data_IF_265351763846
#
_entry.id   IF_265351763846
#
_cell.length_a   1.000
_cell.length_b   1.000
_cell.length_c   1.000
_cell.angle_alpha   90.00
_cell.angle_beta   90.00
_cell.angle_gamma   90.00
#
_symmetry.space_group_name_H-M   'P 1'
#
loop_
_entity.id
_entity.type
_entity.pdbx_description
1 polymer ?
#
# COMPACT_ATOMS: atom_id res chain seq x y z
N UNK A 1 48.98 -40.58 -16.80
CA UNK A 1 47.95 -40.71 -15.69
C UNK A 1 47.41 -39.58 -15.16
N UNK A 2 46.27 -39.16 -15.89
CA UNK A 2 45.60 -37.81 -15.42
C UNK A 2 44.71 -38.32 -14.65
N UNK A 3 44.84 -38.00 -13.84
CA UNK A 3 43.81 -37.74 -12.11
C UNK A 3 42.97 -36.78 -12.52
N UNK A 4 41.48 -37.34 -12.52
CA UNK A 4 40.57 -36.16 -12.52
C UNK A 4 40.06 -36.26 -11.03
N UNK A 5 39.82 -34.84 -10.45
CA UNK A 5 39.07 -34.47 -8.74
C UNK A 5 38.02 -34.11 -9.56
N UNK A 6 37.08 -35.18 -9.11
CA UNK A 6 35.51 -34.26 -9.04
C UNK A 6 35.36 -33.43 -7.84
N UNK A 7 35.18 -32.12 -8.36
CA UNK A 7 34.72 -31.62 -7.25
C UNK A 7 33.37 -31.16 -6.81
N UNK A 8 32.97 -31.48 -6.11
CA UNK A 8 31.48 -31.51 -5.21
C UNK A 8 30.75 -30.29 -4.84
N UNK A 9 30.24 -29.42 -5.63
CA UNK A 9 29.46 -28.35 -5.42
C UNK A 9 28.42 -28.56 -4.48
N UNK A 10 29.04 -27.89 -3.09
CA UNK A 10 27.60 -28.11 -2.22
C UNK A 10 26.53 -26.44 -2.24
N UNK A 11 25.53 -27.20 -2.73
CA UNK A 11 24.71 -26.01 -3.26
C UNK A 11 24.03 -25.49 -1.66
N UNK A 12 24.21 -23.62 -1.14
CA UNK A 12 23.81 -23.59 -0.28
C UNK A 12 22.25 -23.22 -0.48
N UNK A 13 21.40 -23.73 0.20
CA UNK A 13 19.64 -23.23 0.16
C UNK A 13 20.12 -22.09 0.59
N UNK A 14 20.27 -21.20 0.05
CA UNK A 14 19.65 -19.48 0.36
C UNK A 14 18.11 -19.74 0.62
N UNK A 15 17.81 -19.49 1.86
CA UNK A 15 16.17 -19.17 2.52
C UNK A 15 16.07 -18.08 1.96
N UNK A 16 15.13 -18.05 0.45
CA UNK A 16 14.18 -16.99 0.60
C UNK A 16 13.59 -16.32 1.43
N UNK A 17 14.32 -15.19 2.06
CA UNK A 17 12.50 -14.55 2.76
C UNK A 17 11.45 -14.49 2.10
N UNK A 18 10.61 -14.73 2.77
CA UNK A 18 9.30 -14.48 2.08
C UNK A 18 9.13 -13.32 1.92
N UNK A 19 9.02 -13.17 0.34
CA UNK A 19 8.82 -11.32 0.28
C UNK A 19 7.38 -11.27 -0.08
N UNK A 20 6.47 -11.87 -0.04
CA UNK A 20 4.86 -11.70 0.17
C UNK A 20 4.83 -11.68 2.33
N UNK A 21 4.27 -10.27 2.24
CA UNK A 21 3.47 -9.76 3.55
C UNK A 21 2.22 -10.66 3.91
N UNK A 22 1.77 -11.44 4.63
CA UNK A 22 1.00 -12.09 5.11
C UNK A 22 0.33 -11.29 5.96
N UNK A 23 -1.24 -11.17 5.95
CA UNK A 23 -2.63 -10.72 6.49
C UNK A 23 -2.30 -9.47 5.92
N UNK A 24 -1.66 -8.86 4.83
CA UNK A 24 -1.91 -7.61 4.30
C UNK A 24 -3.07 -7.19 3.23
N UNK A 25 -2.99 -6.17 3.09
CA UNK A 25 -4.38 -5.78 1.64
C UNK A 25 -3.46 -6.43 0.61
N UNK A 26 -4.97 -6.70 -0.35
CA UNK A 26 -4.61 -6.98 -1.59
C UNK A 26 -5.89 -6.38 -2.08
N UNK A 27 -5.99 -6.10 -3.47
CA UNK A 27 -7.09 -6.18 -4.35
C UNK A 27 -7.90 -7.26 -5.38
N UNK A 28 -8.86 -7.59 -4.81
CA UNK A 28 -9.61 -8.80 -5.64
C UNK A 28 -10.06 -8.26 -6.74
N UNK A 29 -11.15 -9.20 -7.86
CA UNK A 29 -11.27 -9.18 -8.67
C UNK A 29 -12.30 -7.67 -8.68
N UNK A 30 -12.55 -6.94 -9.69
CA UNK A 30 -13.42 -5.62 -9.43
C UNK A 30 -12.48 -4.68 -8.65
N UNK A 31 -11.51 -4.93 -7.96
CA UNK A 31 -10.58 -4.02 -6.88
C UNK A 31 -11.46 -4.21 -5.54
N UNK A 32 -12.23 -5.23 -5.36
CA UNK A 32 -13.06 -5.82 -4.09
C UNK A 32 -11.58 -6.23 -2.88
N UNK A 33 -11.86 -5.90 -1.87
CA UNK A 33 -11.12 -6.21 -0.73
C UNK A 33 -10.46 -7.63 -0.41
N UNK A 34 -9.36 -7.86 -0.54
CA UNK A 34 -8.70 -9.17 0.02
C UNK A 34 -7.75 -8.85 0.51
N UNK A 35 -7.58 -9.81 1.21
CA UNK A 35 -6.33 -10.19 2.26
C UNK A 35 -5.21 -11.55 1.60
N UNK A 36 -3.80 -11.12 2.24
CA UNK A 36 -2.98 -12.15 1.22
C UNK A 36 -3.07 -12.89 2.21
N UNK A 37 -3.28 -14.12 2.18
CA UNK A 37 -3.22 -15.38 3.28
C UNK A 37 -3.17 -17.00 2.48
N UNK A 38 -2.82 -18.09 3.14
CA UNK A 38 -2.90 -19.32 2.35
C UNK A 38 -3.98 -19.82 1.69
N UNK A 39 -3.89 -19.96 0.67
CA UNK A 39 -5.15 -20.84 -0.24
C UNK A 39 -6.19 -21.77 0.64
N UNK A 40 -5.79 -22.38 1.64
CA UNK A 40 -6.21 -23.48 2.42
C UNK A 40 -6.92 -22.46 3.21
N UNK A 41 -6.37 -21.87 3.71
CA UNK A 41 -7.62 -20.87 4.70
C UNK A 41 -8.09 -20.08 3.98
N UNK A 42 -8.04 -19.65 2.78
CA UNK A 42 -9.08 -19.01 1.63
C UNK A 42 -10.03 -19.48 1.38
N UNK A 43 -9.94 -20.92 0.77
CA UNK A 43 -11.14 -21.56 1.12
C UNK A 43 -11.91 -21.77 1.68
N UNK A 44 -11.15 -22.14 3.21
CA UNK A 44 -12.18 -22.66 4.48
C UNK A 44 -13.07 -21.52 4.71
N UNK A 45 -12.30 -20.27 4.97
CA UNK A 45 -12.98 -19.11 5.00
C UNK A 45 -14.06 -18.72 3.91
N UNK A 46 -14.57 -19.83 2.84
CA UNK A 46 -15.53 -19.64 2.11
C UNK A 46 -15.14 -18.38 0.63
N UNK A 47 -13.86 -17.71 1.09
CA UNK A 47 -13.20 -16.73 -0.53
C UNK A 47 -12.70 -17.56 -1.48
N UNK A 48 -12.36 -16.45 -2.61
CA UNK A 48 -11.81 -16.69 -3.39
C UNK A 48 -10.73 -16.82 -3.34
N UNK A 49 -9.49 -17.29 -4.07
CA UNK A 49 -7.86 -17.34 -4.00
C UNK A 49 -7.56 -16.49 -5.38
N UNK A 50 -6.90 -15.70 -5.46
CA UNK A 50 -6.43 -14.94 -6.63
C UNK A 50 -4.84 -14.77 -7.03
N UNK A 51 -4.62 -15.56 -7.70
CA UNK A 51 -2.81 -15.67 -7.88
C UNK A 51 -2.64 -14.12 -8.66
N UNK A 52 -1.49 -13.88 -8.46
CA UNK A 52 -0.54 -12.66 -8.67
C UNK A 52 -1.05 -11.07 -8.19
N UNK A 53 -2.14 -11.38 -6.94
CA UNK A 53 -3.03 -10.20 -5.98
C UNK A 53 -2.48 -9.67 -5.42
N UNK A 54 -1.22 -10.53 -4.62
CA UNK A 54 -0.43 -10.18 -3.48
C UNK A 54 0.91 -9.47 -4.01
N UNK A 55 1.35 -8.94 -2.71
CA UNK A 55 2.70 -8.06 -3.19
C UNK A 55 4.08 -8.88 -3.34
N UNK A 56 4.18 -9.05 -4.01
CA UNK A 56 5.60 -10.85 -4.39
C UNK A 56 4.82 -12.15 -4.07
N UNK A 57 3.62 -12.06 -4.36
CA UNK A 57 3.29 -14.01 -4.36
C UNK A 57 3.95 -14.81 -3.82
N UNK A 58 4.27 -15.44 -2.41
CA UNK A 58 4.83 -16.52 -1.99
C UNK A 58 3.95 -17.71 -2.64
N UNK A 59 4.67 -19.05 -2.52
CA UNK A 59 3.98 -19.90 -3.40
C UNK A 59 2.82 -20.49 -3.27
N UNK A 60 2.45 -20.18 -2.15
CA UNK A 60 1.31 -21.15 -1.16
C UNK A 60 0.10 -19.81 -0.66
N UNK A 61 0.86 -18.30 -0.93
CA UNK A 61 -0.03 -17.35 -0.39
C UNK A 61 -0.99 -16.54 -2.04
N UNK A 62 -2.28 -16.38 -1.81
CA UNK A 62 -2.71 -15.45 -2.67
C UNK A 62 -3.77 -14.75 -2.16
N UNK A 63 -4.17 -13.87 -2.61
CA UNK A 63 -5.49 -12.98 -2.22
C UNK A 63 -6.32 -13.45 -2.23
N UNK A 64 -7.34 -13.45 -1.14
CA UNK A 64 -8.12 -14.07 -0.83
C UNK A 64 -9.36 -13.24 -0.82
N UNK A 65 -10.56 -13.23 -1.65
CA UNK A 65 -11.22 -12.07 -1.65
C UNK A 65 -12.98 -12.69 -1.28
N UNK A 66 -13.66 -12.39 -0.33
CA UNK A 66 -14.80 -13.07 0.14
C UNK A 66 -15.88 -11.74 -0.43
N UNK A 67 -16.71 -12.05 -1.10
CA UNK A 67 -17.36 -10.83 -1.93
C UNK A 67 -19.02 -10.69 -0.41
N UNK A 68 -19.15 -11.55 0.27
CA UNK A 68 -20.52 -11.71 1.19
C UNK A 68 -20.22 -12.14 2.38
N UNK A 69 -20.19 -11.94 3.82
CA UNK A 69 -20.47 -12.24 4.83
C UNK A 69 -22.08 -12.12 5.30
N UNK A 70 -22.77 -12.42 6.25
CA UNK A 70 -23.70 -12.54 7.03
C UNK A 70 -24.51 -11.27 6.72
N UNK A 71 -24.09 -10.36 7.22
CA UNK A 71 -24.75 -9.28 7.10
C UNK A 71 -24.00 -8.18 5.76
N UNK A 72 -23.53 -8.48 4.90
CA UNK A 72 -22.24 -7.22 4.51
C UNK A 72 -21.80 -7.90 3.74
N UNK A 73 -20.52 -7.26 3.49
CA UNK A 73 -19.01 -7.80 2.74
C UNK A 73 -17.83 -7.35 3.01
N UNK A 74 -17.16 -8.22 3.16
CA UNK A 74 -15.69 -8.35 3.58
C UNK A 74 -14.81 -6.87 3.10
N UNK A 75 -14.30 -6.40 3.86
CA UNK A 75 -13.89 -5.12 3.95
C UNK A 75 -12.41 -4.86 5.16
N UNK A 76 -11.70 -4.01 4.76
CA UNK A 76 -11.11 -3.70 6.06
C UNK A 76 -11.42 -2.93 6.31
N UNK A 77 -11.51 -2.69 8.15
CA UNK A 77 -12.03 -1.63 9.24
C UNK A 77 -12.37 -0.31 8.59
N UNK A 78 -11.27 0.36 8.24
CA UNK A 78 -11.00 1.58 7.49
C UNK A 78 -11.61 2.05 6.44
N UNK A 79 -12.29 0.46 5.38
CA UNK A 79 -12.99 0.75 4.31
C UNK A 79 -14.55 1.08 5.10
N UNK A 80 -14.65 0.38 6.05
CA UNK A 80 -16.06 0.45 6.55
C UNK A 80 -17.23 1.76 6.39
N UNK A 81 -17.80 2.25 5.85
CA UNK A 81 -18.83 3.58 6.48
C UNK A 81 -19.89 2.92 7.02
N UNK A 82 -19.72 2.12 7.81
CA UNK A 82 -20.76 1.51 8.66
C UNK A 82 -20.74 0.22 9.87
N UNK A 83 -21.17 -0.23 10.56
CA UNK A 83 -20.94 -1.21 11.49
C UNK A 83 -19.89 -2.23 10.88
N UNK A 84 -18.91 -2.61 11.83
CA UNK A 84 -18.14 -3.79 11.78
C UNK A 84 -18.35 -5.17 12.11
N UNK A 85 -18.92 -6.26 12.04
CA UNK A 85 -18.53 -7.46 12.50
C UNK A 85 -17.32 -8.35 12.20
N UNK A 86 -16.81 -8.85 13.21
CA UNK A 86 -15.45 -9.71 13.48
C UNK A 86 -15.68 -11.51 13.22
N UNK A 87 -14.93 -12.07 13.22
CA UNK A 87 -15.02 -13.75 12.37
C UNK A 87 -15.87 -13.99 11.37
N UNK A 88 -16.17 -13.65 10.33
CA UNK A 88 -16.72 -13.63 9.13
C UNK A 88 -16.50 -13.73 8.03
N UNK A 89 -15.18 -12.88 8.13
CA UNK A 89 -14.23 -12.89 7.00
C UNK A 89 -12.61 -13.24 7.24
N UNK A 90 -11.99 -13.45 6.23
CA UNK A 90 -10.65 -14.11 6.26
C UNK A 90 -9.73 -13.43 6.88
N UNK A 91 -8.38 -13.91 7.17
CA UNK A 91 -7.44 -13.00 7.40
C UNK A 91 -7.12 -12.33 8.85
N UNK A 92 -6.94 -11.48 9.24
CA UNK A 92 -6.64 -10.55 10.45
C UNK A 92 -7.43 -9.53 11.22
N UNK A 93 -7.60 -9.56 12.27
CA UNK A 93 -8.83 -8.67 13.02
C UNK A 93 -9.18 -7.92 12.35
N UNK A 94 -8.86 -6.86 11.64
CA UNK A 94 -9.00 -6.21 10.53
C UNK A 94 -9.44 -5.78 9.29
N UNK A 95 -9.73 -6.86 8.91
CA UNK A 95 -10.46 -7.51 7.70
C UNK A 95 -11.67 -8.31 8.51
N UNK A 96 -12.94 -7.58 7.93
CA UNK A 96 -14.35 -7.23 9.16
C UNK A 96 -15.54 -7.63 8.19
N UNK A 97 -16.91 -8.15 8.66
CA UNK A 97 -17.94 -8.16 7.70
C UNK A 97 -18.48 -6.36 8.17
N UNK A 98 -18.51 -5.70 6.94
CA UNK A 98 -18.68 -4.36 6.96
C UNK A 98 -20.85 -4.29 6.72
N UNK A 99 -21.19 -3.89 7.39
CA UNK A 99 -22.64 -3.75 6.87
C UNK A 99 -23.28 -3.19 6.00
N UNK A 100 -22.17 -2.43 5.27
CA UNK A 100 -22.72 -0.98 4.42
C UNK A 100 -22.12 -1.21 2.82
N UNK A 101 -23.25 -1.32 1.86
CA UNK A 101 -22.82 -1.19 0.93
C UNK A 101 -21.71 -0.14 0.03
N UNK A 102 -21.97 0.64 0.60
CA UNK A 102 -21.12 2.02 0.26
C UNK A 102 -19.83 1.54 -0.06
N UNK A 103 -19.19 2.30 -1.35
CA UNK A 103 -17.56 1.63 -1.84
C UNK A 103 -17.19 2.69 -1.85
N UNK A 104 -17.72 4.29 -1.45
CA UNK A 104 -16.29 4.85 -1.06
C UNK A 104 -15.69 4.50 0.32
N UNK A 105 -14.36 5.42 -0.03
CA UNK A 105 -13.00 5.32 1.13
C UNK A 105 -13.20 6.84 1.72
N UNK A 106 -13.10 6.70 2.98
CA UNK A 106 -12.60 8.28 3.79
C UNK A 106 -14.27 8.51 4.68
N UNK A 107 -13.89 10.21 4.70
CA UNK A 107 -15.04 10.55 4.69
C UNK A 107 -14.50 11.96 6.23
N UNK A 108 -13.03 12.15 5.71
CA UNK A 108 -12.70 12.67 6.56
C UNK A 108 -12.77 14.12 6.62
N UNK A 109 -12.69 15.16 7.86
CA UNK A 109 -12.44 16.40 7.50
C UNK A 109 -11.00 16.58 6.43
N UNK A 110 -11.06 18.17 5.92
CA UNK A 110 -9.95 18.46 5.28
C UNK A 110 -8.61 18.58 5.90
N UNK A 111 -7.23 17.63 6.10
CA UNK A 111 -5.83 17.81 6.73
C UNK A 111 -5.56 18.99 6.69
N UNK A 112 -4.71 19.72 8.05
CA UNK A 112 -4.17 20.58 7.83
C UNK A 112 -3.18 20.56 6.63
N UNK A 113 -2.89 21.81 5.98
CA UNK A 113 -1.41 21.61 5.12
C UNK A 113 -0.50 22.29 5.90
N UNK A 114 0.22 21.48 5.83
CA UNK A 114 1.65 22.30 6.04
C UNK A 114 2.02 23.53 5.40
N UNK A 115 2.65 24.35 6.38
CA UNK A 115 3.34 25.56 5.84
C UNK A 115 4.17 25.42 5.03
N UNK A 116 4.72 26.42 4.30
CA UNK A 116 6.33 26.75 3.38
C UNK A 116 7.16 26.90 4.61
N UNK A 117 7.96 26.10 4.48
CA UNK A 117 9.26 26.45 5.80
C UNK A 117 9.26 25.27 6.85
N UNK A 118 8.09 24.41 6.94
CA UNK A 118 7.82 23.84 7.43
C UNK A 118 7.93 22.48 7.12
N UNK A 119 7.30 22.60 5.53
CA UNK A 119 7.95 22.26 4.21
C UNK A 119 8.51 22.93 3.38
N UNK A 120 8.94 21.88 1.95
CA UNK A 120 9.63 22.83 0.96
C UNK A 120 8.02 22.88 0.28
N UNK A 121 8.50 24.28 -0.64
CA UNK A 121 7.32 24.72 -1.36
C UNK A 121 6.28 23.91 -2.21
N UNK A 122 7.89 22.51 -2.69
CA UNK A 122 6.77 22.06 -3.68
C UNK A 122 6.10 20.67 -3.19
N UNK A 123 6.28 20.21 -1.54
CA UNK A 123 5.97 19.20 -0.88
C UNK A 123 4.42 20.37 -0.64
N UNK A 124 3.89 21.40 -0.25
CA UNK A 124 3.08 22.20 0.33
C UNK A 124 2.09 22.57 -0.88
N UNK A 125 2.43 22.52 -2.35
CA UNK A 125 1.80 22.78 -3.61
C UNK A 125 1.25 21.53 -3.72
N UNK A 126 2.16 20.00 -3.83
CA UNK A 126 1.55 18.60 -3.87
C UNK A 126 0.57 18.34 -2.58
N UNK A 127 0.73 18.80 -1.72
CA UNK A 127 -0.33 18.23 -0.53
C UNK A 127 -1.88 19.32 -1.42
N UNK A 128 -1.32 20.11 -1.07
CA UNK A 128 -2.63 21.19 -1.99
C UNK A 128 -3.34 20.70 -3.00
N UNK A 129 -3.02 20.58 -3.74
CA UNK A 129 -3.43 19.58 -5.70
C UNK A 129 -3.84 18.15 -5.06
N UNK A 130 -3.45 17.25 -4.08
CA UNK A 130 -3.58 16.29 -3.66
C UNK A 130 -5.14 16.07 -2.84
N UNK A 131 -5.26 17.04 -1.88
CA UNK A 131 -6.50 17.11 -1.16
C UNK A 131 -7.41 17.72 -1.81
N UNK A 132 -7.58 18.85 -2.59
CA UNK A 132 -8.45 19.52 -3.61
C UNK A 132 -9.05 18.23 -4.50
N UNK A 133 -8.21 17.65 -5.23
CA UNK A 133 -8.53 16.35 -5.79
C UNK A 133 -9.24 15.44 -5.11
N UNK A 134 -9.24 14.94 -4.30
CA UNK A 134 -9.11 13.78 -3.19
C UNK A 134 -9.80 13.91 -1.42
N UNK A 135 -11.31 14.97 -1.65
CA UNK A 135 -11.69 15.80 -0.82
C UNK A 135 -12.19 14.45 0.12
N UNK A 136 -11.95 14.79 1.38
CA UNK A 136 -12.64 13.38 2.42
C UNK A 136 -11.48 12.29 2.38
N UNK A 137 -10.74 12.16 1.73
CA UNK A 137 -9.64 10.61 1.76
C UNK A 137 -8.48 10.70 2.28
N UNK A 138 -8.42 11.60 2.71
CA UNK A 138 -7.09 12.22 3.61
C UNK A 138 -7.26 12.79 4.83
N UNK A 139 -7.14 11.77 6.15
CA UNK A 139 -7.03 12.09 7.24
C UNK A 139 -6.36 13.43 8.03
N UNK A 140 -4.99 12.92 7.37
CA UNK A 140 -3.28 13.83 7.39
C UNK A 140 -2.43 14.18 7.17
N UNK A 141 -1.85 14.90 6.76
CA UNK A 141 -0.35 15.21 6.27
C UNK A 141 0.45 14.79 7.03
N UNK A 142 1.94 14.13 6.46
CA UNK A 142 2.82 13.67 7.26
C UNK A 142 3.71 14.32 6.33
N UNK A 143 4.96 15.36 6.92
CA UNK A 143 5.46 15.74 5.51
C UNK A 143 7.74 15.78 5.64
N UNK A 144 7.43 16.78 7.33
CA UNK A 144 8.95 17.32 7.55
C UNK A 144 9.52 16.09 8.95
N UNK A 145 10.33 15.50 9.31
CA UNK A 145 10.53 14.81 10.43
C UNK A 145 11.01 15.74 10.98
N UNK A 146 11.45 15.28 12.70
CA UNK A 146 12.60 15.69 13.53
C UNK A 146 13.74 14.70 12.94
N UNK A 147 14.43 15.86 11.88
CA UNK A 147 16.04 15.73 12.06
C UNK A 147 16.15 16.79 10.63
N UNK A 148 17.86 16.73 10.87
CA UNK A 148 18.55 17.28 9.94
C UNK A 148 18.39 16.95 8.50
N UNK A 149 18.78 17.85 7.15
CA UNK A 149 18.33 16.82 6.00
C UNK A 149 19.49 16.66 5.96
N UNK A 150 19.68 15.40 5.69
CA UNK A 150 20.93 14.64 5.15
C UNK A 150 21.06 14.62 3.49
N UNK A 151 20.28 15.17 2.76
CA UNK A 151 20.10 15.25 1.60
C UNK A 151 19.68 13.35 0.73
N UNK A 152 19.70 12.72 1.72
CA UNK A 152 19.39 11.10 0.98
C UNK A 152 17.86 11.02 2.02
N UNK A 153 17.27 11.53 2.86
CA UNK A 153 16.02 11.23 3.81
C UNK A 153 15.39 12.50 2.96
N UNK A 154 14.50 12.20 2.05
CA UNK A 154 12.75 13.17 1.12
C UNK A 154 12.24 13.85 2.67
N UNK A 155 11.80 13.17 3.53
CA UNK A 155 11.18 14.04 5.31
C UNK A 155 11.96 14.91 5.69
N UNK A 156 13.20 14.39 5.98
CA UNK A 156 14.28 15.30 6.52
C UNK A 156 14.46 16.44 6.00
N UNK A 157 14.48 16.58 4.65
CA UNK A 157 14.94 17.23 4.09
C UNK A 157 12.96 18.51 3.66
N UNK A 158 11.99 18.02 4.02
CA UNK A 158 10.82 18.34 4.10
C UNK A 158 10.45 18.09 2.26
N UNK A 159 10.90 17.28 1.62
CA UNK A 159 10.55 16.66 0.34
C UNK A 159 9.95 15.45 -0.15
N UNK A 160 9.13 15.26 0.67
CA UNK A 160 8.17 14.21 0.44
C UNK A 160 6.85 14.27 2.04
N UNK A 161 5.96 13.51 1.76
CA UNK A 161 4.52 13.55 2.03
C UNK A 161 4.06 12.58 2.08
N UNK A 162 3.57 12.35 3.48
CA UNK A 162 2.36 10.93 3.81
C UNK A 162 1.15 11.48 4.09
N UNK A 163 0.37 10.82 2.89
CA UNK A 163 -0.90 11.50 2.80
C UNK A 163 -1.70 9.90 3.67
N UNK A 164 -1.96 10.18 4.60
CA UNK A 164 -2.74 9.15 5.57
C UNK A 164 -4.19 8.97 5.18
N UNK A 165 -4.28 7.67 4.62
CA UNK A 165 -5.45 7.66 3.66
C UNK A 165 -6.35 6.30 4.60
N UNK A 166 -5.97 5.47 5.34
CA UNK A 166 -6.66 5.01 6.86
C UNK A 166 -7.55 5.70 7.56
N UNK A 167 -7.85 5.12 8.93
CA UNK A 167 -8.18 5.46 10.00
C UNK A 167 -7.55 5.92 11.13
N UNK A 168 -6.15 5.16 11.20
CA UNK A 168 -5.51 5.25 11.61
C UNK A 168 -3.88 4.78 11.35
N UNK A 169 -2.45 4.98 11.58
CA UNK A 169 -1.47 4.39 11.41
C UNK A 169 -1.33 3.34 12.13
N UNK A 170 -0.88 2.14 11.05
CA UNK A 170 -1.12 0.90 10.87
C UNK A 170 -2.73 -0.16 10.96
N UNK A 171 -3.33 0.83 10.66
CA UNK A 171 -4.38 0.64 9.82
C UNK A 171 -4.98 0.51 8.26
N UNK A 172 -5.29 -1.07 7.91
CA UNK A 172 -4.84 -1.24 6.42
C UNK A 172 -6.17 -0.60 5.81
N UNK A 173 -5.94 -0.14 4.70
CA UNK A 173 -6.69 0.84 3.96
C UNK A 173 -6.64 -0.16 2.34
N UNK A 174 -7.78 0.29 1.25
CA UNK A 174 -7.51 0.50 0.24
C UNK A 174 -7.79 1.45 -0.48
N UNK A 175 -7.83 2.73 0.30
CA UNK A 175 -7.95 3.96 -0.49
C UNK A 175 -7.10 4.73 -0.92
N UNK A 176 -5.56 4.12 -0.72
CA UNK A 176 -4.40 5.07 -1.40
C UNK A 176 -4.33 4.68 -2.74
N UNK A 177 -4.89 3.78 -3.33
CA UNK A 177 -4.37 3.39 -4.79
C UNK A 177 -4.56 4.56 -5.80
N UNK A 178 -5.98 5.10 -6.14
CA UNK A 178 -6.53 6.10 -6.79
C UNK A 178 -5.53 7.36 -6.36
N UNK A 179 -5.29 7.37 -5.48
CA UNK A 179 -4.20 8.46 -5.05
C UNK A 179 -3.06 8.54 -5.34
N UNK A 180 -2.34 7.40 -4.93
CA UNK A 180 -1.09 7.21 -5.72
C UNK A 180 -0.90 7.21 -7.38
N UNK A 181 -1.89 6.40 -7.50
CA UNK A 181 -1.99 6.77 -9.45
C UNK A 181 -2.18 8.06 -10.22
N UNK A 182 -3.10 8.78 -9.34
CA UNK A 182 -2.68 9.88 -10.15
C UNK A 182 -1.90 11.00 -9.50
N UNK A 183 -1.07 10.84 -8.67
CA UNK A 183 0.18 11.24 -8.31
C UNK A 183 1.30 10.78 -9.34
N UNK A 184 1.45 9.64 -9.82
CA UNK A 184 2.08 9.14 -11.08
C UNK A 184 1.50 10.00 -12.32
N UNK A 185 0.13 9.86 -12.61
CA UNK A 185 -0.42 10.21 -13.86
C UNK A 185 -0.24 11.99 -13.61
N UNK A 186 0.23 13.14 -12.71
CA UNK A 186 0.18 14.15 -12.75
C UNK A 186 2.35 14.28 -12.21
N UNK A 187 2.88 13.35 -12.52
CA UNK A 187 4.00 13.62 -11.88
C UNK A 187 4.71 15.21 -12.85
N UNK A 188 4.46 15.92 -13.59
CA UNK A 188 4.78 16.71 -14.51
C UNK A 188 4.58 18.35 -13.15
N UNK A 189 3.36 17.93 -13.13
CA UNK A 189 2.91 18.77 -12.40
C UNK A 189 3.67 19.18 -10.62
N UNK A 190 3.58 18.07 -10.20
CA UNK A 190 3.77 17.44 -8.63
C UNK A 190 5.33 17.87 -8.58
N UNK A 191 6.25 17.72 -9.79
CA UNK A 191 8.00 17.51 -9.97
C UNK A 191 8.17 16.12 -8.90
N UNK A 192 7.32 15.05 -9.41
CA UNK A 192 7.61 14.04 -8.76
C UNK A 192 9.15 13.09 -8.56
N UNK A 193 9.45 12.64 -7.49
CA UNK A 193 10.46 11.64 -7.68
C UNK A 193 10.10 10.59 -7.66
N UNK A 194 9.17 10.05 -6.98
CA UNK A 194 8.42 8.79 -7.35
C UNK A 194 7.30 8.37 -5.77
N UNK A 195 6.81 7.49 -6.40
CA UNK A 195 5.48 7.52 -4.94
C UNK A 195 5.40 5.98 -4.85
N UNK A 196 4.92 5.50 -3.55
CA UNK A 196 5.11 4.26 -2.87
C UNK A 196 3.39 4.09 -2.36
N UNK A 197 2.70 3.42 -2.79
CA UNK A 197 1.51 2.62 -2.17
C UNK A 197 1.57 0.81 -2.53
N UNK A 198 0.81 0.34 -1.01
CA UNK A 198 0.37 -0.80 -1.08
C UNK A 198 2.03 -1.93 -1.53
N UNK A 199 3.04 -1.74 -0.66
CA UNK A 199 4.06 -2.38 -0.86
C UNK A 199 4.38 -2.29 -2.51
N UNK A 200 4.26 -1.46 -3.39
CA UNK A 200 4.78 -0.62 -5.10
C UNK A 200 5.06 0.37 -4.86
N UNK A 201 5.93 0.48 -5.80
CA UNK A 201 6.95 1.25 -5.82
C UNK A 201 6.78 2.02 -7.83
N UNK A 202 6.57 3.49 -7.99
CA UNK A 202 6.72 3.75 -9.27
C UNK A 202 8.07 5.32 -9.33
N UNK A 203 8.70 5.22 -9.98
CA UNK A 203 9.52 6.30 -10.05
C UNK A 203 10.28 6.50 -11.49
N UNK A 204 9.72 8.35 -11.09
CA UNK A 204 10.15 9.21 -12.43
C UNK A 204 11.39 8.45 -13.54
N UNK A 205 12.92 8.54 -12.97
CA UNK A 205 13.79 8.17 -13.41
C UNK A 205 13.82 6.05 -13.67
N UNK A 206 12.98 5.64 -13.18
CA UNK A 206 13.12 4.50 -13.64
C UNK A 206 12.02 3.63 -14.70
N UNK A 207 10.70 3.87 -14.33
CA UNK A 207 9.86 3.81 -14.57
C UNK A 207 9.22 4.51 -16.07
N UNK A 208 9.81 5.25 -16.25
CA UNK A 208 9.65 6.39 -17.03
C UNK A 208 7.87 6.89 -17.64
N UNK A 209 7.06 5.76 -17.97
CA UNK A 209 5.80 6.14 -18.24
C UNK A 209 4.83 5.61 -17.29
N UNK A 210 3.73 5.94 -17.55
CA UNK A 210 2.63 5.51 -17.03
C UNK A 210 2.10 4.34 -16.99
N UNK A 211 2.07 3.23 -15.86
CA UNK A 211 1.39 2.03 -15.59
C UNK A 211 0.27 1.90 -14.30
N UNK A 212 -0.29 0.86 -14.81
CA UNK A 212 -1.78 0.67 -13.61
C UNK A 212 -0.69 0.03 -12.24
N UNK A 213 -1.27 0.60 -11.67
CA UNK A 213 -0.59 -0.13 -9.76
C UNK A 213 -0.59 -1.37 -10.01
N UNK A 214 -0.75 -2.08 -10.68
CA UNK A 214 -0.73 -3.80 -10.74
C UNK A 214 1.18 -4.21 -11.50
N UNK A 215 1.32 -3.13 -12.17
CA UNK A 215 2.30 -3.09 -13.12
C UNK A 215 3.73 -2.10 -12.47
N UNK A 216 3.30 -2.20 -11.44
CA UNK A 216 4.40 -1.13 -10.40
C UNK A 216 5.19 -1.81 -10.05
N UNK A 217 6.53 -1.71 -9.80
CA UNK A 217 7.59 -2.69 -8.99
C UNK A 217 7.11 -2.73 -7.87
N UNK A 218 7.04 -3.93 -7.28
CA UNK A 218 7.10 -4.74 -6.04
C UNK A 218 8.48 -4.44 -5.16
N UNK A 219 8.13 -3.74 -3.67
CA UNK A 219 9.02 -3.69 -2.89
C UNK A 219 9.07 -4.84 -2.09
N UNK A 220 10.38 -4.63 -1.42
CA UNK A 220 10.78 -6.14 -0.05
C UNK A 220 9.37 -5.58 1.09
N UNK A 221 9.31 -6.59 1.98
CA UNK A 221 8.25 -6.64 2.73
C UNK A 221 9.20 -6.04 3.83
N UNK A 222 8.71 -5.00 4.27
CA UNK A 222 9.04 -4.15 5.58
C UNK A 222 8.23 -4.41 6.94
N UNK A 223 7.87 -5.16 6.92
CA UNK A 223 7.36 -5.99 8.48
C UNK A 223 6.24 -5.59 9.08
N UNK A 224 5.61 -4.30 8.31
CA UNK A 224 4.19 -4.22 8.68
C UNK A 224 3.50 -3.03 7.52
N UNK A 225 2.33 -3.05 7.60
CA UNK A 225 1.42 -2.35 7.09
C UNK A 225 1.99 -0.92 6.77
N UNK A 226 2.16 -0.14 7.72
CA UNK A 226 3.15 1.29 7.87
C UNK A 226 4.37 1.17 7.00
N UNK A 227 4.81 0.51 7.05
CA UNK A 227 6.08 0.61 6.28
C UNK A 227 6.21 -0.08 4.78
N UNK A 228 5.05 -1.04 4.75
CA UNK A 228 4.60 -1.36 3.55
C UNK A 228 3.25 -0.44 2.64
N UNK A 229 3.48 0.53 3.46
CA UNK A 229 2.41 2.01 2.92
C UNK A 229 0.92 1.38 2.48
N UNK A 230 0.32 1.00 3.50
CA UNK A 230 -1.21 0.24 3.32
C UNK A 230 -1.84 1.16 4.10
N UNK A 231 -1.62 1.87 4.38
CA UNK A 231 -2.27 2.78 5.93
C UNK A 231 -2.23 4.32 4.89
N UNK A 232 -1.04 5.11 4.03
CA UNK A 232 -0.92 5.80 3.77
C UNK A 232 -0.29 6.25 2.34
N UNK A 233 -0.34 6.72 1.43
CA UNK A 233 0.37 6.87 0.40
C UNK A 233 1.75 7.68 0.48
N UNK A 234 2.74 7.43 0.10
CA UNK A 234 4.30 8.31 0.00
C UNK A 234 4.16 8.59 -0.88
N UNK A 235 4.79 10.34 -0.69
CA UNK A 235 5.30 11.07 -1.93
C UNK A 235 6.31 11.90 -2.23
N UNK A 236 7.11 11.56 -2.78
CA UNK A 236 8.51 12.18 -2.84
C UNK A 236 9.26 12.79 -3.96
N UNK A 237 9.64 14.21 -3.88
CA UNK A 237 9.75 15.49 -5.00
C UNK A 237 10.51 15.23 -5.54
N UNK A 238 11.25 16.09 -6.41
CA UNK A 238 13.00 16.54 -7.43
C UNK A 238 12.70 17.65 -5.76
N UNK A 239 13.62 18.51 -5.67
CA UNK A 239 13.25 20.00 -4.92
C UNK A 239 14.03 21.08 -5.68
#
# INVERSE_FOLDING_TARGET
>A
MHSSTLSMFFTLLLSSHSLCATNEPCYGPSGRAGVCITEASCTSAGGTAISGACPADAANIKCCSKPTCSSGNCRWSSDCAGTSASNQCPGPAQMKCCSSAATGFGGYSAPTIPAVGACKQVSVNAAKAVVNQFPGRIREIGCKRDCSCPGSSDHCCGLATDFMCSDAGGSATLSGKEIAEWCMRNRSTLNLKYVIWGQKIWTTSVDKTEKNWESWRTMEDRGDLTQNHWDHVHVSYNG
#
